data_IF_801074502103
#
_entry.id   IF_801074502103
#
_cell.length_a   1.000
_cell.length_b   1.000
_cell.length_c   1.000
_cell.angle_alpha   90.00
_cell.angle_beta   90.00
_cell.angle_gamma   90.00
#
_symmetry.space_group_name_H-M   'P 1'
#
loop_
_entity.id
_entity.type
_entity.pdbx_description
1 polymer ?
#
# COMPACT_ATOMS: atom_id res chain seq x y z
N UNK A 1 20.82 -2.44 8.10
CA UNK A 1 20.15 -2.88 8.46
C UNK A 1 20.05 -3.76 9.12
N UNK A 2 19.95 -4.35 10.26
CA UNK A 2 19.99 -5.29 11.32
C UNK A 2 18.77 -6.15 11.36
N UNK A 3 18.16 -7.02 10.63
CA UNK A 3 17.32 -8.01 9.85
C UNK A 3 16.96 -9.02 11.14
N UNK A 4 15.91 -8.91 11.21
CA UNK A 4 15.73 -10.50 12.60
C UNK A 4 14.11 -10.73 11.92
N UNK A 5 13.92 -11.97 12.99
CA UNK A 5 12.54 -13.05 12.76
C UNK A 5 12.01 -13.06 13.81
N UNK A 6 13.21 -12.96 15.38
CA UNK A 6 12.59 -13.04 16.61
C UNK A 6 11.41 -11.81 16.49
N UNK A 7 9.96 -11.85 16.50
CA UNK A 7 9.06 -11.23 16.32
C UNK A 7 7.87 -11.52 17.48
N UNK A 8 7.44 -10.49 18.31
CA UNK A 8 6.22 -10.83 19.35
C UNK A 8 5.07 -9.93 18.83
N UNK A 9 4.17 -10.18 18.77
CA UNK A 9 2.93 -9.36 18.87
C UNK A 9 2.13 -9.25 20.01
N UNK A 10 2.04 -8.07 20.58
CA UNK A 10 1.37 -7.92 22.31
C UNK A 10 -0.44 -7.41 21.05
N UNK A 11 -1.17 -7.30 22.28
CA UNK A 11 -2.93 -7.16 22.40
C UNK A 11 -2.93 -5.44 21.83
N UNK A 12 -3.89 -5.20 21.54
CA UNK A 12 -4.07 -3.68 21.06
C UNK A 12 -5.40 -3.17 22.47
N UNK A 13 -3.99 -2.23 22.99
CA UNK A 13 -4.63 -1.77 23.78
C UNK A 13 -5.48 -0.42 23.46
N UNK A 14 -6.52 0.07 24.17
CA UNK A 14 -7.31 1.47 24.20
C UNK A 14 -5.92 2.46 25.32
N UNK A 15 -5.64 3.54 24.67
CA UNK A 15 -4.95 4.49 25.07
C UNK A 15 -5.98 5.20 26.32
N UNK A 16 -5.59 4.96 27.38
CA UNK A 16 -6.21 5.69 28.60
C UNK A 16 -5.67 7.00 28.74
N UNK A 17 -4.51 7.65 28.36
CA UNK A 17 -4.30 8.83 28.65
C UNK A 17 -4.61 9.96 27.67
N UNK A 18 -5.17 9.56 26.86
CA UNK A 18 -5.99 10.37 25.48
C UNK A 18 -7.89 10.66 25.84
N UNK A 19 -7.84 11.96 25.51
CA UNK A 19 -9.05 12.50 25.59
C UNK A 19 -10.03 11.99 24.80
N UNK A 20 -9.35 11.73 23.59
CA UNK A 20 -9.94 10.87 22.53
C UNK A 20 -9.61 9.43 22.31
N UNK A 21 -10.34 8.94 22.13
CA UNK A 21 -10.02 7.30 21.84
C UNK A 21 -9.39 6.80 20.76
N UNK A 22 -8.28 6.44 21.38
CA UNK A 22 -7.40 6.01 20.83
C UNK A 22 -6.69 4.66 21.38
N UNK A 23 -6.42 3.64 19.65
CA UNK A 23 -5.70 2.30 19.72
C UNK A 23 -4.49 2.01 19.63
N UNK A 24 -3.42 2.00 21.07
CA UNK A 24 -2.30 1.44 20.69
C UNK A 24 -1.68 -0.39 19.94
N UNK A 25 -0.99 -0.38 18.98
CA UNK A 25 -0.25 -1.73 18.49
C UNK A 25 1.23 -1.49 19.31
N UNK A 26 1.48 -2.60 20.06
CA UNK A 26 2.49 -2.88 20.10
C UNK A 26 3.15 -4.27 19.90
N UNK A 27 4.71 -4.33 19.27
CA UNK A 27 5.40 -5.41 18.78
C UNK A 27 6.69 -5.49 19.55
N UNK A 28 7.84 -6.12 19.03
CA UNK A 28 8.80 -6.42 19.50
C UNK A 28 9.35 -6.69 18.40
N UNK A 29 10.92 -6.57 18.03
CA UNK A 29 11.75 -6.95 17.03
C UNK A 29 13.09 -7.16 17.94
N UNK A 30 13.89 -9.05 17.60
CA UNK A 30 14.70 -8.68 18.69
C UNK A 30 14.86 -8.06 20.07
N UNK A 31 14.32 -8.44 20.66
CA UNK A 31 13.64 -7.55 21.67
C UNK A 31 13.48 -6.41 22.28
N UNK A 32 13.98 -5.40 21.03
CA UNK A 32 13.39 -3.73 20.88
C UNK A 32 11.79 -3.14 20.81
N UNK A 33 11.48 -3.18 21.89
CA UNK A 33 9.84 -2.86 21.57
C UNK A 33 9.86 -1.45 20.92
N UNK A 34 8.45 -1.40 19.75
CA UNK A 34 7.99 -0.91 18.55
C UNK A 34 6.40 -0.90 18.97
N UNK A 35 5.74 0.69 18.83
CA UNK A 35 4.44 0.98 19.22
C UNK A 35 4.02 1.85 18.39
N UNK A 36 2.52 2.02 18.10
CA UNK A 36 2.11 2.79 17.24
C UNK A 36 0.81 3.04 17.87
N UNK A 37 0.12 4.21 17.55
CA UNK A 37 -1.30 4.53 17.52
C UNK A 37 -1.78 5.09 16.75
N UNK A 38 -3.42 4.58 16.86
CA UNK A 38 -4.00 4.52 15.98
C UNK A 38 -5.97 5.28 16.31
N UNK A 39 -6.25 6.38 15.72
CA UNK A 39 -7.66 6.60 16.11
C UNK A 39 -8.58 5.69 16.09
N UNK A 40 -8.30 4.71 15.39
CA UNK A 40 -9.62 3.80 15.13
C UNK A 40 -9.24 2.61 15.49
N UNK A 41 -9.77 1.53 16.10
CA UNK A 41 -9.71 -0.34 16.83
C UNK A 41 -9.54 -0.58 15.33
N UNK A 42 -10.17 -0.56 14.10
CA UNK A 42 -10.10 -1.15 12.61
C UNK A 42 -8.86 -0.59 12.36
N UNK A 43 -8.52 0.35 12.04
CA UNK A 43 -7.00 0.52 11.92
C UNK A 43 -5.66 0.13 12.61
N UNK A 44 -5.99 -0.31 13.73
CA UNK A 44 -4.84 -0.69 14.42
C UNK A 44 -5.12 -2.16 14.05
N UNK A 45 -6.26 -2.75 14.00
CA UNK A 45 -6.57 -4.54 14.07
C UNK A 45 -6.26 -4.96 11.87
N UNK A 46 -5.97 -3.94 11.53
CA UNK A 46 -5.72 -4.18 10.26
C UNK A 46 -4.11 -3.99 10.17
N UNK A 47 -3.31 -2.96 10.41
CA UNK A 47 -2.12 -3.40 10.48
C UNK A 47 -1.51 -4.08 11.11
N UNK A 48 -1.94 -4.95 12.16
CA UNK A 48 -1.32 -5.80 13.26
C UNK A 48 -1.57 -6.72 12.20
N UNK A 49 -2.81 -7.09 11.95
CA UNK A 49 -2.97 -8.04 10.55
C UNK A 49 -1.70 -7.94 10.03
N UNK A 50 -1.37 -6.79 9.32
CA UNK A 50 0.15 -7.17 8.14
C UNK A 50 0.82 -7.71 8.42
N UNK A 51 1.59 -7.24 10.07
CA UNK A 51 2.60 -7.56 10.61
C UNK A 51 2.74 -9.27 11.08
N UNK A 52 1.65 -9.59 11.38
CA UNK A 52 1.34 -10.74 11.82
C UNK A 52 1.47 -11.85 10.33
N UNK A 53 0.82 -11.60 9.32
CA UNK A 53 0.86 -11.64 7.94
C UNK A 53 2.65 -11.45 7.44
N UNK A 54 3.42 -10.47 7.38
CA UNK A 54 4.82 -10.62 7.13
C UNK A 54 5.41 -11.58 8.30
N UNK A 55 5.23 -12.05 9.06
CA UNK A 55 5.98 -12.89 10.24
C UNK A 55 5.59 -14.33 9.57
N UNK A 56 4.27 -14.74 9.39
CA UNK A 56 4.12 -15.49 8.82
C UNK A 56 4.04 -16.31 7.29
N UNK A 57 4.77 -14.89 6.42
CA UNK A 57 5.52 -14.82 5.69
C UNK A 57 7.04 -15.60 5.40
N UNK A 58 7.36 -16.25 6.65
CA UNK A 58 9.11 -16.03 6.87
C UNK A 58 9.82 -14.50 6.73
N UNK A 59 9.32 -13.49 6.96
CA UNK A 59 9.86 -12.23 6.18
C UNK A 59 10.54 -11.55 7.33
N UNK A 60 12.05 -11.42 7.10
CA UNK A 60 12.96 -10.44 8.03
C UNK A 60 12.22 -9.06 8.42
N UNK A 61 12.36 -8.45 9.61
CA UNK A 61 11.88 -7.18 10.13
C UNK A 61 13.16 -6.50 10.31
N UNK A 62 13.57 -5.64 10.01
CA UNK A 62 14.58 -4.75 10.30
C UNK A 62 14.66 -4.15 12.08
N UNK A 63 15.48 -3.85 12.72
CA UNK A 63 14.76 -4.01 13.80
C UNK A 63 15.16 -2.68 14.66
N UNK A 64 15.64 -1.61 13.53
CA UNK A 64 15.52 -0.13 13.66
C UNK A 64 14.28 0.37 13.72
N UNK A 65 13.73 0.07 12.35
CA UNK A 65 12.41 0.79 12.07
C UNK A 65 11.12 -0.51 12.73
N UNK A 66 11.49 -1.67 13.40
CA UNK A 66 10.29 -2.50 13.41
C UNK A 66 9.51 -3.09 12.59
N UNK A 67 9.09 -2.65 11.24
CA UNK A 67 8.73 -2.64 10.23
C UNK A 67 9.41 -4.34 9.56
N UNK A 68 8.20 -5.19 8.45
CA UNK A 68 8.96 -6.06 7.68
C UNK A 68 9.69 -5.36 6.44
N UNK A 69 10.23 -5.50 5.72
CA UNK A 69 11.06 -5.17 4.49
C UNK A 69 9.72 -4.80 3.79
N UNK A 70 8.41 -5.56 2.93
CA UNK A 70 7.49 -4.99 2.74
C UNK A 70 7.02 -3.64 2.98
N UNK A 71 6.65 -3.30 4.02
CA UNK A 71 6.15 -2.24 4.63
C UNK A 71 7.63 -1.36 4.46
N UNK A 72 7.95 -1.83 4.71
CA UNK A 72 9.67 -0.46 4.36
C UNK A 72 9.88 0.11 3.31
N UNK A 73 9.51 -0.79 1.84
CA UNK A 73 9.44 -0.55 0.53
C UNK A 73 8.37 0.15 0.05
N UNK A 74 6.76 -0.66 1.02
CA UNK A 74 5.63 0.21 1.28
C UNK A 74 6.08 2.26 1.43
N UNK A 75 6.58 1.79 2.40
CA UNK A 75 6.41 3.24 3.06
C UNK A 75 7.84 4.63 2.28
N UNK A 76 8.74 3.61 1.87
CA UNK A 76 9.55 4.46 1.53
C UNK A 76 9.28 4.91 -0.05
N UNK A 77 8.33 4.29 -0.54
CA UNK A 77 7.42 4.73 -2.08
C UNK A 77 7.67 6.45 -1.92
N UNK A 78 7.80 6.75 -3.32
CA UNK A 78 7.99 8.23 -4.04
C UNK A 78 6.48 8.66 -4.86
N UNK A 79 6.42 7.60 -5.63
CA UNK A 79 5.55 7.43 -6.04
C UNK A 79 3.96 6.79 -6.35
N UNK A 80 3.22 6.64 -6.48
CA UNK A 80 1.54 6.17 -6.75
C UNK A 80 1.32 4.59 -7.42
N UNK A 81 2.01 4.70 -8.04
CA UNK A 81 2.80 3.29 -8.87
C UNK A 81 3.55 2.17 -8.17
N UNK A 82 4.71 2.89 -7.39
CA UNK A 82 5.87 2.33 -6.39
C UNK A 82 5.08 1.42 -5.83
N UNK A 83 4.17 2.46 -4.63
CA UNK A 83 2.89 2.37 -3.68
C UNK A 83 1.99 1.18 -3.55
N UNK A 84 1.56 1.13 -4.86
CA UNK A 84 0.62 0.11 -5.56
C UNK A 84 1.32 -1.38 -5.47
N UNK A 85 2.33 -1.26 -6.15
CA UNK A 85 3.64 -2.01 -6.97
C UNK A 85 3.74 -2.89 -5.16
N UNK A 86 4.07 -2.18 -4.19
CA UNK A 86 4.75 -2.57 -3.11
C UNK A 86 3.27 -3.47 -2.11
N UNK A 87 2.30 -2.56 -2.25
CA UNK A 87 0.84 -3.21 -1.93
C UNK A 87 0.17 -4.81 -2.63
N UNK A 88 0.53 -4.66 -3.58
CA UNK A 88 0.48 -5.81 -4.94
C UNK A 88 1.29 -7.08 -4.03
N UNK A 89 2.91 -6.96 -4.11
CA UNK A 89 3.61 -7.31 -3.42
C UNK A 89 3.41 -7.98 -2.08
N UNK A 90 2.89 -7.10 -0.64
CA UNK A 90 1.82 -7.79 0.10
C UNK A 90 1.07 -8.38 -0.01
N UNK A 91 -0.04 -8.83 -0.95
CA UNK A 91 -1.52 -9.02 -0.53
C UNK A 91 -1.34 -9.85 -2.18
N UNK A 92 -0.24 -10.25 -2.56
CA UNK A 92 -0.55 -11.40 -3.92
C UNK A 92 -0.38 -12.72 -3.33
N UNK A 93 0.73 -13.61 -2.14
CA UNK A 93 0.64 -14.68 -1.30
C UNK A 93 -0.90 -15.05 -1.01
N UNK A 94 -1.47 -14.44 -0.48
CA UNK A 94 -2.53 -14.69 0.59
C UNK A 94 -3.75 -14.25 -0.48
N UNK A 95 -3.85 -13.69 -1.53
CA UNK A 95 -5.30 -13.50 -2.32
C UNK A 95 -5.67 -14.98 -3.57
N UNK A 96 -6.61 -15.56 -3.59
CA UNK A 96 -7.10 -15.87 -4.72
C UNK A 96 -6.87 -15.21 -5.70
N UNK A 97 -6.78 -16.67 -6.87
CA UNK A 97 -6.55 -15.96 -8.22
C UNK A 97 -7.69 -15.04 -8.70
N UNK A 98 -8.93 -15.09 -8.28
CA UNK A 98 -9.67 -13.75 -8.71
C UNK A 98 -9.68 -12.88 -7.87
N UNK A 99 -8.70 -13.11 -6.76
CA UNK A 99 -8.58 -11.48 -6.16
C UNK A 99 -6.69 -10.72 -6.76
N UNK A 100 -6.81 -11.71 -6.99
CA UNK A 100 -5.69 -10.86 -7.39
C UNK A 100 -5.70 -10.21 -8.85
N UNK A 101 -6.61 -10.85 -9.44
CA UNK A 101 -7.16 -10.32 -11.15
C UNK A 101 -7.86 -9.38 -10.78
N UNK A 102 -8.79 -9.21 -10.03
CA UNK A 102 -9.45 -8.20 -9.58
C UNK A 102 -8.93 -6.98 -8.83
N UNK A 103 -7.66 -7.40 -8.16
CA UNK A 103 -6.95 -5.77 -7.72
C UNK A 103 -5.91 -5.47 -8.63
N UNK A 104 -5.63 -6.37 -9.46
CA UNK A 104 -4.51 -5.71 -10.91
C UNK A 104 -5.61 -5.24 -11.43
N UNK A 105 -7.07 -5.55 -11.88
CA UNK A 105 -7.86 -4.59 -13.04
C UNK A 105 -8.47 -3.33 -11.71
N UNK A 106 -8.55 -3.45 -10.80
CA UNK A 106 -8.92 -2.42 -10.13
C UNK A 106 -7.45 -0.88 -10.31
N UNK A 107 -6.79 -1.50 -9.87
CA UNK A 107 -5.22 -0.81 -9.65
C UNK A 107 -4.85 0.06 -11.32
N UNK A 108 -4.84 -0.92 -12.21
CA UNK A 108 -5.00 -0.46 -13.69
C UNK A 108 -5.90 0.44 -14.23
N UNK A 109 -6.88 0.46 -13.66
CA UNK A 109 -8.07 1.69 -14.16
C UNK A 109 -7.38 2.68 -13.03
N UNK A 110 -7.17 2.83 -12.10
CA UNK A 110 -6.88 4.40 -11.05
C UNK A 110 -5.85 4.51 -11.68
N UNK A 111 -4.84 4.06 -11.60
CA UNK A 111 -3.53 4.41 -12.03
C UNK A 111 -3.42 5.19 -13.30
N UNK A 112 -3.26 5.02 -14.20
CA UNK A 112 -3.88 6.10 -15.55
C UNK A 112 -4.25 8.03 -15.25
N UNK A 113 -5.10 7.62 -14.06
CA UNK A 113 -5.86 9.13 -13.78
C UNK A 113 -5.00 9.55 -12.34
N UNK A 114 -4.01 8.74 -12.13
CA UNK A 114 -3.17 9.66 -11.20
C UNK A 114 -1.90 9.85 -11.65
N UNK A 115 -1.88 10.30 -12.75
CA UNK A 115 -0.99 10.74 -13.76
C UNK A 115 -0.27 12.27 -13.62
N UNK A 116 0.75 12.84 -14.02
CA UNK A 116 1.22 14.34 -14.09
C UNK A 116 0.28 14.25 -15.52
N UNK A 117 0.26 15.27 -15.91
CA UNK A 117 0.04 16.08 -17.02
C UNK A 117 1.29 15.93 -18.11
N UNK A 118 1.55 14.84 -19.15
CA UNK A 118 2.95 15.11 -20.20
C UNK A 118 2.61 14.12 -21.24
N UNK A 119 3.34 14.59 -22.10
CA UNK A 119 3.17 14.69 -23.07
C UNK A 119 3.91 13.39 -24.22
N UNK A 120 3.11 12.35 -24.94
CA UNK A 120 3.68 10.69 -25.51
C UNK A 120 2.22 10.03 -24.42
N UNK A 121 1.56 10.71 -23.89
CA UNK A 121 0.92 9.56 -23.64
C UNK A 121 0.42 8.54 -24.03
N UNK A 122 0.62 7.06 -23.33
CA UNK A 122 0.42 5.89 -24.49
C UNK A 122 -1.30 5.58 -24.14
N UNK A 123 -1.98 5.25 -25.36
CA UNK A 123 -3.60 4.68 -25.44
C UNK A 123 -3.73 3.95 -23.89
N UNK A 124 -5.45 4.27 -23.90
CA UNK A 124 -5.68 3.77 -22.85
C UNK A 124 -5.67 2.04 -22.59
N UNK A 125 -5.74 1.42 -23.53
CA UNK A 125 -5.69 0.30 -23.91
C UNK A 125 -4.26 -0.61 -23.66
N UNK A 126 -3.06 0.42 -23.93
CA UNK A 126 -2.04 0.16 -23.90
C UNK A 126 -1.83 -0.10 -22.49
N UNK A 127 -1.54 1.02 -21.83
CA UNK A 127 -1.86 1.35 -20.79
C UNK A 127 -2.08 0.23 -19.34
N UNK A 128 -3.47 -0.04 -19.99
CA UNK A 128 -3.75 -1.33 -19.21
C UNK A 128 -3.23 -1.94 -19.11
N UNK A 129 -2.77 -2.74 -20.56
CA UNK A 129 -1.94 -3.79 -20.88
C UNK A 129 -0.58 -3.80 -19.97
N UNK A 130 0.32 -2.95 -20.17
CA UNK A 130 1.38 -2.68 -19.15
C UNK A 130 1.26 -3.07 -17.93
N UNK A 131 0.18 -2.32 -17.27
CA UNK A 131 0.06 -2.39 -15.81
C UNK A 131 -0.67 -3.58 -15.27
N UNK A 132 -1.42 -4.21 -16.10
CA UNK A 132 -1.83 -5.99 -15.70
C UNK A 132 -0.59 -7.03 -16.12
N UNK A 133 0.22 -6.95 -17.46
CA UNK A 133 0.74 -7.96 -17.45
C UNK A 133 2.03 -7.79 -16.72
N UNK A 134 2.60 -6.21 -16.54
CA UNK A 134 4.27 -6.11 -16.61
C UNK A 134 4.11 -5.23 -15.20
N UNK A 135 3.49 -4.55 -14.87
CA UNK A 135 3.78 -3.72 -13.87
C UNK A 135 3.10 -4.03 -12.24
N UNK A 136 2.23 -4.54 -12.38
CA UNK A 136 0.69 -4.55 -11.67
C UNK A 136 1.35 -6.51 -11.18
N UNK A 137 2.62 -7.28 -10.85
CA UNK A 137 3.10 -8.06 -10.64
C UNK A 137 3.81 -8.27 -9.75
N UNK A 138 3.91 -8.95 -8.79
CA UNK A 138 4.81 -9.18 -8.03
C UNK A 138 6.04 -9.44 -8.98
N UNK A 139 7.32 -9.20 -8.18
CA UNK A 139 8.71 -9.23 -9.35
C UNK A 139 9.20 -10.25 -9.58
N UNK A 140 8.86 -11.24 -8.68
CA UNK A 140 9.28 -12.34 -9.06
C UNK A 140 8.90 -13.24 -10.01
N UNK A 141 8.12 -12.79 -10.51
CA UNK A 141 6.70 -12.66 -11.48
C UNK A 141 6.50 -11.92 -12.58
N UNK A 142 7.29 -11.06 -12.35
CA UNK A 142 7.38 -9.69 -13.65
C UNK A 142 8.23 -10.40 -14.82
N UNK A 143 7.96 -10.71 -16.02
CA UNK A 143 8.95 -10.78 -17.58
C UNK A 143 9.48 -9.37 -17.68
N UNK A 144 10.79 -9.89 -18.75
CA UNK A 144 11.33 -8.82 -19.52
C UNK A 144 10.00 -8.00 -20.27
N UNK A 145 10.68 -6.90 -19.87
CA UNK A 145 9.64 -6.08 -20.54
C UNK A 145 9.45 -6.18 -22.47
N UNK A 146 8.78 -6.39 -23.05
CA UNK A 146 8.65 -6.81 -24.74
C UNK A 146 9.52 -5.06 -25.08
N UNK A 147 10.05 -5.01 -26.19
CA UNK A 147 10.60 -3.50 -26.86
C UNK A 147 9.16 -3.01 -27.03
N UNK A 148 8.28 -3.22 -27.83
CA UNK A 148 6.94 -2.44 -28.25
C UNK A 148 6.61 -1.47 -26.65
N UNK A 149 6.48 -2.54 -25.64
CA UNK A 149 6.17 -1.74 -24.15
C UNK A 149 7.00 -0.70 -23.67
N UNK A 150 8.37 -0.61 -23.96
CA UNK A 150 9.65 0.06 -22.99
C UNK A 150 9.28 1.27 -23.19
N UNK A 151 8.76 2.13 -24.14
CA UNK A 151 8.11 3.43 -23.96
C UNK A 151 7.14 3.83 -23.19
N UNK A 152 6.33 2.76 -23.23
CA UNK A 152 5.06 3.35 -22.36
C UNK A 152 4.73 2.39 -20.45
N UNK A 153 6.10 1.75 -20.58
CA UNK A 153 6.39 1.26 -19.36
C UNK A 153 7.35 2.69 -18.79
N UNK A 154 7.94 3.40 -19.23
CA UNK A 154 9.07 4.16 -19.33
C UNK A 154 8.20 5.96 -18.93
N UNK A 155 7.28 5.60 -19.75
CA UNK A 155 5.97 7.16 -19.25
C UNK A 155 5.55 6.60 -18.30
N UNK A 156 4.94 5.47 -18.10
CA UNK A 156 3.89 5.11 -16.87
C UNK A 156 4.59 5.77 -15.33
N UNK A 157 5.96 5.12 -14.99
CA UNK A 157 6.80 5.48 -14.10
C UNK A 157 7.16 6.81 -14.04
N UNK A 158 7.57 7.20 -15.37
CA UNK A 158 7.80 9.03 -15.07
C UNK A 158 6.95 9.74 -14.85
N UNK A 159 5.74 9.67 -15.60
CA UNK A 159 4.46 10.35 -14.93
C UNK A 159 3.41 10.09 -13.69
N UNK A 160 4.10 8.86 -13.39
CA UNK A 160 2.96 8.45 -11.88
C UNK A 160 3.47 9.76 -11.04
N UNK A 161 2.17 9.91 -10.94
CA UNK A 161 1.80 11.19 -9.58
C UNK A 161 2.94 10.44 -7.56
N UNK A 162 3.55 11.84 -7.26
CA UNK A 162 3.92 11.27 -6.50
C UNK A 162 3.17 11.00 -4.95
N UNK A 163 3.19 10.36 -4.39
CA UNK A 163 2.54 9.67 -3.03
C UNK A 163 1.53 10.37 -2.35
N UNK A 164 2.29 11.68 -1.71
CA UNK A 164 1.92 12.80 -1.02
C UNK A 164 0.37 13.48 -1.70
N UNK A 165 0.83 13.61 -2.85
CA UNK A 165 -1.13 14.03 -3.93
C UNK A 165 -2.13 13.38 -3.54
N UNK A 166 -1.82 12.00 -2.91
CA UNK A 166 -3.05 11.07 -2.66
C UNK A 166 -3.86 11.70 -1.33
N UNK A 167 -3.46 12.80 -0.52
CA UNK A 167 -3.41 13.23 0.99
C UNK A 167 -4.59 14.53 -0.15
N UNK A 168 -4.48 14.84 -1.00
CA UNK A 168 -5.86 15.88 -2.09
C UNK A 168 -6.92 15.43 -2.08
N UNK A 169 -7.94 16.18 -1.41
CA UNK A 169 -9.37 15.08 -1.80
C UNK A 169 -9.42 15.30 -3.18
N UNK A 170 -9.17 15.73 -4.10
CA UNK A 170 -9.52 17.06 -5.89
C UNK A 170 -8.77 15.17 -6.09
N UNK A 171 -7.52 14.63 -6.00
CA UNK A 171 -6.52 13.53 -6.42
C UNK A 171 -7.27 12.31 -6.55
N UNK A 172 -8.05 12.53 -4.80
CA UNK A 172 -8.97 10.89 -4.63
C UNK A 172 -10.13 11.03 -4.94
N UNK A 173 -10.73 12.30 -5.87
CA UNK A 173 -12.07 12.02 -6.27
C UNK A 173 -12.05 11.82 -7.82
N UNK A 174 -10.79 12.24 -8.41
CA UNK A 174 -10.28 11.85 -9.86
C UNK A 174 -10.12 10.70 -9.91
N UNK A 175 -9.31 9.84 -9.26
CA UNK A 175 -9.39 8.45 -8.64
C UNK A 175 -10.70 7.48 -8.99
N UNK A 176 -11.25 8.00 -7.91
CA UNK A 176 -13.18 7.59 -7.62
C UNK A 176 -13.72 7.45 -8.96
N UNK A 177 -13.52 8.69 -9.39
CA UNK A 177 -13.82 9.12 -10.94
C UNK A 177 -13.82 8.65 -11.82
N UNK A 178 -12.19 7.77 -12.46
CA UNK A 178 -11.72 6.60 -13.21
C UNK A 178 -12.39 5.25 -13.02
N UNK A 179 -12.34 4.88 -11.59
CA UNK A 179 -13.57 3.86 -11.56
C UNK A 179 -14.74 3.71 -11.84
N UNK A 180 -15.86 4.69 -12.26
CA UNK A 180 -17.37 4.82 -12.77
C UNK A 180 -17.27 4.70 -14.18
N UNK A 181 -15.68 4.63 -15.17
CA UNK A 181 -15.99 4.38 -16.53
C UNK A 181 -15.44 3.29 -16.33
N UNK A 182 -15.93 2.45 -17.91
CA UNK A 182 -14.95 1.73 -18.69
C UNK A 182 -14.08 2.29 -19.53
N UNK A 183 -13.30 1.22 -20.37
CA UNK A 183 -12.47 1.89 -21.17
C UNK A 183 -12.68 2.59 -22.41
N UNK A 184 -14.07 2.52 -22.85
CA UNK A 184 -14.52 3.19 -23.94
C UNK A 184 -15.65 4.41 -23.58
N UNK A 185 -15.11 4.89 -22.24
CA UNK A 185 -15.63 6.02 -21.47
C UNK A 185 -16.61 5.74 -21.19
N UNK A 186 -17.59 4.90 -21.23
CA UNK A 186 -19.18 4.45 -21.00
C UNK A 186 -19.59 4.34 -19.01
N UNK A 187 -20.39 4.29 -18.75
CA UNK A 187 -20.88 4.08 -17.37
C UNK A 187 -20.26 2.57 -17.01
N UNK A 188 -19.67 2.32 -15.64
CA UNK A 188 -18.92 0.89 -15.59
C UNK A 188 -20.82 0.30 -14.65
N UNK A 189 -20.70 -0.87 -14.79
CA UNK A 189 -21.81 -1.52 -13.94
C UNK A 189 -21.12 -1.28 -12.63
N UNK A 190 -22.45 -0.91 -11.40
CA UNK A 190 -22.44 -0.60 -10.24
C UNK A 190 -21.25 -1.72 -9.54
N UNK A 191 -21.78 -3.27 -9.60
CA UNK A 191 -21.22 -4.39 -9.13
C UNK A 191 -19.63 -3.89 -9.55
N UNK A 192 -19.21 -3.36 -10.55
CA UNK A 192 -17.72 -3.16 -11.14
C UNK A 192 -17.38 -2.13 -10.01
N UNK A 193 -18.22 -1.03 -10.21
CA UNK A 193 -17.58 -0.08 -9.77
C UNK A 193 -17.66 0.00 -8.18
N UNK A 194 -18.25 -1.25 -7.15
CA UNK A 194 -17.99 -1.21 -5.79
C UNK A 194 -17.18 -2.37 -5.87
N UNK A 195 -17.10 -3.46 -6.48
CA UNK A 195 -15.55 -3.99 -6.10
C UNK A 195 -14.05 -3.31 -6.49
N UNK A 196 -14.22 -2.62 -7.75
CA UNK A 196 -12.91 -1.37 -7.63
C UNK A 196 -12.45 -1.14 -6.59
N UNK A 197 -13.72 -0.15 -6.01
CA UNK A 197 -13.97 1.35 -4.94
C UNK A 197 -13.15 0.19 -3.95
N UNK A 198 -13.68 -0.73 -3.00
CA UNK A 198 -12.97 -1.64 -2.31
C UNK A 198 -11.95 -1.80 -2.29
N UNK A 199 -10.96 -2.06 -3.35
CA UNK A 199 -9.06 -2.72 -3.50
C UNK A 199 -8.79 -0.72 -3.48
N UNK A 200 -9.30 0.05 -3.95
CA UNK A 200 -8.63 1.24 -4.14
C UNK A 200 -8.57 1.64 -2.68
N UNK A 201 -9.73 1.98 -1.46
CA UNK A 201 -9.69 2.08 -0.63
C UNK A 201 -9.15 1.08 0.30
N UNK A 202 -8.63 -0.01 0.11
CA UNK A 202 -7.57 -0.46 0.79
C UNK A 202 -6.12 -0.49 0.67
N UNK A 203 -5.94 0.26 -0.35
CA UNK A 203 -4.76 1.09 -1.02
C UNK A 203 -4.57 2.05 -0.05
N UNK A 204 -5.48 3.20 -0.22
CA UNK A 204 -5.34 4.09 0.98
C UNK A 204 -5.59 3.80 2.17
N UNK A 205 -6.03 3.18 2.50
CA UNK A 205 -6.45 2.62 4.32
C UNK A 205 -4.75 1.77 4.48
N UNK A 206 -3.92 1.19 3.34
CA UNK A 206 -2.60 0.71 3.89
C UNK A 206 -2.09 2.44 3.74
N UNK A 207 -1.96 3.05 3.17
CA UNK A 207 -0.85 4.15 3.15
C UNK A 207 -1.13 5.22 4.26
N UNK A 208 -2.09 5.29 4.48
CA UNK A 208 -2.83 5.86 5.88
C UNK A 208 -2.27 4.81 7.08
N UNK A 209 -2.08 3.50 7.12
CA UNK A 209 -1.74 3.05 8.05
C UNK A 209 0.24 3.02 8.07
N UNK A 210 1.04 3.47 7.17
CA UNK A 210 1.92 3.87 7.01
C UNK A 210 2.69 5.17 7.73
N UNK A 211 1.84 6.09 6.79
CA UNK A 211 1.98 7.50 7.31
C UNK A 211 1.57 7.79 9.02
N UNK A 212 0.71 7.01 9.16
CA UNK A 212 0.18 7.34 11.13
C UNK A 212 1.39 6.98 12.05
N UNK A 213 2.75 6.71 11.63
CA UNK A 213 4.21 6.46 12.19
C UNK A 213 4.76 7.60 13.25
N UNK A 214 4.38 7.86 14.38
CA UNK A 214 4.89 8.64 15.04
C UNK A 214 6.81 7.84 15.22
N UNK A 215 8.31 8.34 14.68
CA UNK A 215 8.96 7.77 15.43
C UNK A 215 9.19 7.20 17.24
N UNK A 216 9.55 6.65 17.01
CA UNK A 216 9.45 6.13 18.40
C UNK A 216 10.18 7.51 19.25
N UNK A 217 9.62 8.15 20.20
CA UNK A 217 9.83 8.63 21.03
C UNK A 217 9.53 7.77 22.38
N UNK A 218 10.71 6.93 22.69
CA UNK A 218 10.38 6.12 24.12
C UNK A 218 10.52 7.46 25.35
N UNK A 219 9.12 6.89 25.89
CA UNK A 219 9.34 7.97 27.26
C UNK A 219 9.87 7.22 28.56
N UNK A 220 10.79 6.24 28.32
CA UNK A 220 10.71 5.08 29.44
C UNK A 220 12.07 4.62 29.24
N UNK A 221 13.18 5.62 29.80
CA UNK A 221 14.41 6.02 30.28
C UNK A 221 14.08 6.91 31.33
N UNK A 222 13.46 5.94 32.45
CA UNK A 222 13.39 7.07 33.94
C UNK A 222 13.97 5.11 34.45
N UNK A 223 15.08 6.15 34.74
CA UNK A 223 15.52 5.54 35.76
C UNK A 223 15.55 5.16 36.88
N UNK A 224 15.53 4.64 37.86
CA UNK A 224 15.77 4.27 39.13
C UNK A 224 15.44 3.12 39.86
N UNK A 225 16.75 2.30 39.50
CA UNK A 225 17.08 2.40 40.84
C UNK A 225 16.98 1.33 42.07
#
# INVERSE_FOLDING_TARGET
MTASYDVKFFEITRNKSSKTPSYVVRWSVARKRSSKTYRTKALAESFLSHLRQAAKRGEAFDVDSGLPTSMIKAKDARSVLEFAQAFIEMKWPHAAAKSRDSMSDALATVLPALTKDRAGRPDARELRTILRKLLLLPEDKRSTVPQQHTAAVAWMKAASLDLANLEEAKTVRLALHALTLCLDGKAAASTTIARKRAFFHALLEYAVELCQRRPNSDPLTTSES
#
